data_IF_349325497020
#
_entry.id   IF_349325497020
#
_cell.length_a   1.000
_cell.length_b   1.000
_cell.length_c   1.000
_cell.angle_alpha   90.00
_cell.angle_beta   90.00
_cell.angle_gamma   90.00
#
_symmetry.space_group_name_H-M   'P 1'
#
loop_
_entity.id
_entity.type
_entity.pdbx_description
1 polymer ?
#
# COMPACT_ATOMS: atom_id res chain seq x y z
N UNK A 1 -23.43 38.88 -29.65
CA UNK A 1 -22.41 37.84 -29.45
C UNK A 1 -21.69 37.93 -28.61
N UNK A 2 -21.68 37.24 -27.69
CA UNK A 2 -20.61 37.28 -26.10
C UNK A 2 -21.71 37.19 -24.52
N UNK A 3 -22.57 36.08 -24.62
CA UNK A 3 -23.05 34.87 -23.46
C UNK A 3 -22.39 33.86 -23.56
N UNK A 4 -20.93 34.02 -22.99
CA UNK A 4 -20.62 32.16 -22.69
C UNK A 4 -20.34 32.20 -21.73
N UNK A 5 -21.58 31.52 -21.36
CA UNK A 5 -21.81 30.79 -20.15
C UNK A 5 -20.90 30.12 -19.49
N UNK A 6 -20.22 31.31 -17.97
CA UNK A 6 -19.38 30.37 -17.26
C UNK A 6 -20.38 29.73 -16.57
N UNK A 7 -20.82 28.56 -16.89
CA UNK A 7 -21.09 27.14 -16.39
C UNK A 7 -19.52 26.69 -15.00
N UNK A 8 -19.44 27.67 -14.38
CA UNK A 8 -18.50 27.29 -12.94
C UNK A 8 -18.92 25.60 -12.63
N UNK A 9 -18.12 24.75 -12.98
CA UNK A 9 -18.63 23.58 -12.76
C UNK A 9 -18.30 23.44 -11.36
N UNK A 10 -19.26 23.75 -10.35
CA UNK A 10 -19.30 23.57 -9.13
C UNK A 10 -18.79 21.92 -8.66
N UNK A 11 -17.01 22.29 -8.26
CA UNK A 11 -16.71 21.04 -7.54
C UNK A 11 -17.53 20.66 -6.88
N UNK A 12 -17.72 19.89 -6.32
CA UNK A 12 -18.47 18.83 -5.13
C UNK A 12 -17.18 20.08 -4.15
N UNK A 13 -18.04 20.57 -2.72
CA UNK A 13 -17.18 20.80 -1.93
C UNK A 13 -16.98 19.14 -1.10
N UNK A 14 -15.67 18.85 -0.99
CA UNK A 14 -15.74 17.90 0.07
C UNK A 14 -15.56 17.56 1.29
N UNK A 15 -17.16 16.97 1.34
CA UNK A 15 -17.38 16.69 2.91
C UNK A 15 -16.26 15.55 3.30
N UNK A 16 -16.12 16.03 4.90
CA UNK A 16 -15.13 15.13 5.51
C UNK A 16 -15.66 14.30 6.36
N UNK A 17 -15.37 13.22 6.54
CA UNK A 17 -15.87 12.31 8.00
C UNK A 17 -14.85 11.55 8.67
N UNK A 18 -14.67 11.99 9.60
CA UNK A 18 -13.29 11.84 10.24
C UNK A 18 -13.36 11.54 11.57
N UNK A 19 -13.69 9.78 11.78
CA UNK A 19 -14.14 8.95 13.00
C UNK A 19 -12.81 8.54 14.44
N UNK A 20 -12.73 8.38 14.94
CA UNK A 20 -12.05 7.50 15.94
C UNK A 20 -12.59 6.16 16.54
N UNK A 21 -13.01 5.46 15.79
CA UNK A 21 -14.15 4.16 16.29
C UNK A 21 -13.28 3.26 17.31
N UNK A 22 -14.08 3.03 18.10
CA UNK A 22 -13.45 2.03 19.58
C UNK A 22 -13.22 0.47 19.20
N UNK A 23 -14.65 0.20 18.75
CA UNK A 23 -14.65 -1.09 18.00
C UNK A 23 -13.44 -1.68 16.53
N UNK A 24 -13.57 -0.48 15.87
CA UNK A 24 -12.30 -0.44 14.61
C UNK A 24 -10.96 -0.26 15.54
N UNK A 25 -10.40 0.00 16.28
CA UNK A 25 -9.04 0.07 17.20
C UNK A 25 -9.15 -0.89 17.65
N UNK A 26 -10.19 -1.92 18.23
CA UNK A 26 -10.03 -3.61 18.72
C UNK A 26 -10.01 -4.61 17.45
N UNK A 27 -10.43 -4.38 16.69
CA UNK A 27 -10.20 -5.37 15.22
C UNK A 27 -8.84 -4.96 14.84
N UNK A 28 -8.52 -3.69 14.58
CA UNK A 28 -7.02 -3.55 13.91
C UNK A 28 -5.81 -4.09 15.06
N UNK A 29 -5.91 -2.96 16.60
CA UNK A 29 -5.11 -4.24 17.41
C UNK A 29 -5.69 -5.56 17.74
N UNK A 30 -6.10 -6.35 17.20
CA UNK A 30 -6.44 -8.23 17.18
C UNK A 30 -5.52 -8.43 15.96
N UNK A 31 -5.93 -8.14 14.42
CA UNK A 31 -4.92 -8.01 13.38
C UNK A 31 -3.31 -8.02 13.49
N UNK A 32 -3.02 -6.66 14.16
CA UNK A 32 -1.89 -6.47 14.69
C UNK A 32 -1.10 -7.82 15.48
N UNK A 33 -1.69 -8.08 16.55
CA UNK A 33 -0.94 -9.07 17.93
C UNK A 33 -1.43 -10.44 17.47
N UNK A 34 -2.00 -10.55 16.56
CA UNK A 34 -2.72 -11.37 15.50
C UNK A 34 -1.22 -12.04 14.49
N UNK A 35 -0.87 -11.19 13.85
CA UNK A 35 0.05 -10.69 13.34
C UNK A 35 -0.21 -11.15 11.33
N UNK A 36 -1.54 -10.07 11.50
CA UNK A 36 -1.97 -10.60 9.83
C UNK A 36 -1.69 -8.62 9.64
N UNK A 37 -0.56 -8.13 10.02
CA UNK A 37 -0.53 -7.25 9.14
C UNK A 37 1.08 -7.25 9.45
N UNK A 38 1.91 -7.60 8.88
CA UNK A 38 2.87 -7.64 8.67
C UNK A 38 4.13 -6.76 8.64
N UNK A 39 3.47 -5.68 8.20
CA UNK A 39 4.03 -4.13 8.11
C UNK A 39 4.12 -3.03 9.18
N UNK A 40 2.99 -3.27 10.62
CA UNK A 40 3.14 -2.89 11.82
C UNK A 40 3.79 -3.35 12.38
N UNK A 41 4.70 -2.70 13.02
CA UNK A 41 5.44 -3.03 14.47
C UNK A 41 4.64 -3.33 15.57
N UNK A 42 4.52 -5.41 16.33
CA UNK A 42 3.85 -5.30 16.42
C UNK A 42 4.37 -4.78 18.44
N UNK A 43 5.21 -4.26 18.24
CA UNK A 43 5.92 -4.57 20.10
C UNK A 43 4.90 -3.56 20.79
N UNK A 44 4.71 -2.51 20.50
CA UNK A 44 3.95 -1.66 21.38
C UNK A 44 2.74 -2.39 21.65
N UNK A 45 2.04 -3.00 20.86
CA UNK A 45 0.38 -3.61 20.34
C UNK A 45 0.64 -4.88 21.52
N UNK A 46 2.03 -5.32 21.06
CA UNK A 46 1.82 -6.97 22.15
C UNK A 46 2.14 -6.79 23.47
N UNK A 47 2.63 -5.46 23.71
CA UNK A 47 3.51 -5.33 25.09
C UNK A 47 2.23 -5.17 26.05
N UNK A 48 1.42 -4.32 25.41
CA UNK A 48 -0.38 -3.78 25.97
C UNK A 48 -1.01 -5.13 25.90
N UNK A 49 -1.02 -5.84 25.02
CA UNK A 49 -2.05 -7.03 25.28
C UNK A 49 -1.53 -8.11 25.93
N UNK A 50 -0.50 -8.41 26.00
CA UNK A 50 0.29 -9.40 26.91
C UNK A 50 0.00 -9.09 28.26
N UNK A 51 -0.27 -8.11 28.64
CA UNK A 51 -0.71 -7.20 30.14
C UNK A 51 -2.26 -7.20 30.31
N UNK A 52 -2.76 -6.70 29.65
CA UNK A 52 -4.09 -6.31 30.13
C UNK A 52 -5.34 -7.35 29.44
N UNK A 53 -4.81 -8.05 28.49
CA UNK A 53 -5.70 -9.16 27.69
C UNK A 53 -5.53 -10.14 27.56
N UNK A 54 -4.61 -10.78 27.70
CA UNK A 54 -3.67 -12.02 27.38
C UNK A 54 -3.39 -13.09 28.62
N UNK A 55 -4.10 -12.74 29.34
CA UNK A 55 -3.32 -13.01 31.29
C UNK A 55 -4.06 -14.65 31.42
N UNK A 56 -4.82 -15.33 29.91
CA UNK A 56 -5.29 -16.79 30.62
C UNK A 56 -4.71 -17.42 29.11
N UNK A 57 -4.94 -19.24 29.15
CA UNK A 57 -4.77 -19.70 27.75
C UNK A 57 -6.05 -19.61 27.18
N UNK A 58 -6.90 -19.60 27.66
CA UNK A 58 -8.47 -18.93 26.67
C UNK A 58 -8.37 -17.80 26.23
N UNK A 59 -7.57 -16.78 26.44
CA UNK A 59 -7.13 -15.44 26.02
C UNK A 59 -6.14 -15.86 24.83
N UNK A 60 -5.67 -16.23 24.85
CA UNK A 60 -4.67 -17.13 24.03
C UNK A 60 -5.32 -17.64 22.83
N UNK A 61 -5.78 -18.66 23.23
CA UNK A 61 -6.44 -19.34 22.61
C UNK A 61 -7.46 -18.48 21.21
N UNK A 62 -8.07 -17.42 22.11
CA UNK A 62 -9.35 -17.25 21.36
C UNK A 62 -8.60 -15.99 20.45
N UNK A 63 -7.25 -15.74 20.93
CA UNK A 63 -6.32 -15.07 19.60
C UNK A 63 -5.94 -15.80 18.47
N UNK A 64 -5.48 -17.05 18.89
CA UNK A 64 -5.32 -17.87 17.96
C UNK A 64 -7.09 -17.76 16.81
N UNK A 65 -7.73 -18.39 17.23
CA UNK A 65 -9.46 -18.28 16.72
C UNK A 65 -9.29 -16.74 16.08
N UNK A 66 -9.42 -15.42 16.18
CA UNK A 66 -8.90 -14.81 15.24
C UNK A 66 -8.77 -14.73 14.25
N UNK A 67 -6.85 -15.11 14.33
CA UNK A 67 -6.05 -15.70 13.20
C UNK A 67 -6.39 -16.67 12.20
N UNK A 68 -7.22 -17.60 12.30
CA UNK A 68 -7.87 -18.88 11.51
C UNK A 68 -9.10 -18.25 11.18
N UNK A 69 -9.73 -17.09 12.01
CA UNK A 69 -11.03 -16.80 11.29
C UNK A 69 -10.97 -16.30 9.99
N UNK A 70 -10.12 -14.92 10.39
CA UNK A 70 -9.30 -14.06 9.49
C UNK A 70 -8.88 -14.70 8.82
N UNK A 71 -7.99 -15.98 8.68
CA UNK A 71 -7.25 -16.60 7.22
C UNK A 71 -8.07 -17.39 6.44
N UNK A 72 -9.62 -17.26 6.46
CA UNK A 72 -10.26 -18.08 5.43
C UNK A 72 -10.42 -16.57 4.74
N UNK A 73 -10.09 -16.99 3.20
CA UNK A 73 -10.18 -15.90 2.01
C UNK A 73 -11.49 -16.48 1.18
N UNK A 74 -12.35 -15.56 0.82
CA UNK A 74 -12.97 -15.91 -0.45
C UNK A 74 -11.98 -15.07 -1.57
N UNK A 75 -11.88 -15.76 -2.53
CA UNK A 75 -11.02 -15.50 -3.55
C UNK A 75 -11.46 -13.61 -4.32
N UNK A 76 -10.59 -12.19 -4.63
CA UNK A 76 -10.62 -11.19 -5.22
C UNK A 76 -11.60 -11.37 -6.07
N UNK A 77 -12.62 -10.90 -6.16
CA UNK A 77 -13.07 -11.04 -7.73
C UNK A 77 -12.48 -9.99 -8.41
N UNK A 78 -12.15 -10.58 -9.55
CA UNK A 78 -11.33 -10.10 -10.50
C UNK A 78 -12.42 -9.14 -11.54
N UNK A 79 -11.87 -7.52 -11.63
CA UNK A 79 -12.61 -6.89 -11.83
C UNK A 79 -13.15 -7.27 -13.63
N UNK A 80 -14.13 -7.29 -14.13
CA UNK A 80 -14.24 -7.99 -15.29
C UNK A 80 -14.26 -6.85 -16.77
N UNK A 81 -13.63 -7.06 -17.58
CA UNK A 81 -13.59 -6.68 -18.68
C UNK A 81 -12.38 -5.37 -19.07
N UNK A 82 -11.09 -5.53 -18.36
CA UNK A 82 -10.80 -4.51 -18.57
C UNK A 82 -8.70 -4.98 -18.45
N UNK A 83 -8.28 -5.32 -18.88
CA UNK A 83 -6.73 -5.73 -19.28
C UNK A 83 -6.09 -4.56 -18.88
N UNK A 84 -5.65 -4.86 -18.04
CA UNK A 84 -4.34 -4.30 -17.09
C UNK A 84 -2.92 -5.04 -17.23
N UNK A 85 -2.23 -4.20 -18.43
CA UNK A 85 -1.20 -4.81 -18.51
C UNK A 85 0.01 -4.76 -17.85
N UNK A 86 0.02 -3.68 -16.78
CA UNK A 86 1.09 -4.05 -15.37
C UNK A 86 1.00 -4.02 -13.89
N UNK A 87 -0.30 -3.47 -14.29
CA UNK A 87 -1.30 -4.00 -12.56
C UNK A 87 -2.42 -4.76 -12.41
N UNK A 88 -2.66 -5.83 -11.65
CA UNK A 88 -4.27 -6.26 -11.54
C UNK A 88 -4.64 -5.03 -10.18
N UNK A 89 -5.45 -4.59 -10.70
CA UNK A 89 -6.29 -3.73 -10.20
C UNK A 89 -7.45 -3.93 -8.96
N UNK A 90 -7.41 -5.77 -8.72
CA UNK A 90 -7.71 -6.77 -7.95
C UNK A 90 -7.77 -6.16 -6.27
N UNK A 91 -6.79 -5.03 -5.79
CA UNK A 91 -6.50 -4.50 -4.64
C UNK A 91 -7.56 -3.84 -4.17
N UNK A 92 -8.17 -3.01 -5.16
CA UNK A 92 -9.34 -2.51 -5.22
C UNK A 92 -10.43 -3.55 -4.29
N UNK A 93 -10.32 -4.72 -4.64
CA UNK A 93 -11.42 -5.62 -3.74
C UNK A 93 -10.64 -6.73 -2.83
N UNK A 94 -9.60 -6.29 -2.23
CA UNK A 94 -8.81 -6.93 -1.06
C UNK A 94 -9.61 -7.35 -0.08
N UNK A 95 -10.13 -8.74 0.05
CA UNK A 95 -10.96 -9.07 1.68
C UNK A 95 -10.48 -8.65 2.24
N UNK A 96 -9.07 -8.22 2.68
CA UNK A 96 -8.60 -7.98 3.98
C UNK A 96 -8.93 -6.69 4.59
N UNK A 97 -8.85 -5.71 3.25
CA UNK A 97 -9.78 -4.37 3.13
C UNK A 97 -10.67 -3.95 3.58
N UNK A 98 -11.75 -4.85 3.47
CA UNK A 98 -13.12 -5.25 3.77
C UNK A 98 -13.28 -5.70 4.69
N UNK A 99 -12.27 -6.97 5.53
CA UNK A 99 -13.01 -7.18 6.88
C UNK A 99 -12.17 -6.06 7.73
N UNK A 100 -11.15 -5.55 7.35
CA UNK A 100 -10.95 -3.95 8.16
C UNK A 100 -11.99 -3.00 8.43
N UNK A 101 -12.20 -2.64 7.14
CA UNK A 101 -13.52 -1.70 6.75
C UNK A 101 -14.80 -2.37 7.41
N UNK A 102 -15.05 -3.10 7.48
CA UNK A 102 -16.30 -3.66 8.59
C UNK A 102 -15.96 -3.43 9.84
N UNK A 103 -14.87 -3.55 10.38
CA UNK A 103 -14.49 -2.90 12.06
C UNK A 103 -14.78 -1.33 12.11
N UNK A 104 -14.31 -0.64 10.86
CA UNK A 104 -14.28 0.82 11.16
C UNK A 104 -15.48 1.03 11.18
N UNK A 105 -16.54 0.49 10.60
CA UNK A 105 -18.15 0.64 10.71
C UNK A 105 -18.37 0.07 11.68
N UNK A 106 -18.08 -0.65 12.14
CA UNK A 106 -18.93 -1.60 13.20
C UNK A 106 -19.18 -1.03 14.51
N UNK A 107 -20.10 -0.64 15.44
CA UNK A 107 -20.28 -0.26 16.96
C UNK A 107 -20.02 -1.10 17.74
N UNK A 108 -20.22 -2.63 17.63
CA UNK A 108 -20.08 -3.49 18.55
C UNK A 108 -19.64 -4.68 18.02
N UNK A 109 -19.50 -5.76 18.83
CA UNK A 109 -19.25 -7.35 18.14
C UNK A 109 -20.17 -8.03 17.21
N UNK A 110 -21.30 -7.54 17.56
CA UNK A 110 -22.65 -8.04 16.70
C UNK A 110 -22.92 -7.48 15.54
N UNK A 111 -22.60 -6.33 15.39
CA UNK A 111 -22.36 -5.76 14.00
C UNK A 111 -21.44 -5.98 13.20
N UNK A 112 -20.36 -5.95 13.58
CA UNK A 112 -19.06 -6.71 13.23
C UNK A 112 -18.85 -7.98 12.34
N UNK A 113 -19.73 -8.84 13.31
CA UNK A 113 -20.06 -10.28 13.03
C UNK A 113 -21.38 -10.04 11.42
N UNK A 114 -21.83 -9.10 11.73
CA UNK A 114 -23.28 -9.30 10.49
C UNK A 114 -22.13 -8.85 9.08
N UNK A 115 -21.87 -7.99 10.00
CA UNK A 115 -20.97 -7.12 8.44
C UNK A 115 -19.63 -8.02 7.79
N UNK A 116 -19.15 -8.95 8.85
CA UNK A 116 -17.75 -9.97 8.00
C UNK A 116 -19.06 -11.09 7.40
N UNK A 117 -20.20 -11.59 7.80
CA UNK A 117 -20.41 -12.86 7.34
C UNK A 117 -20.66 -12.84 5.88
N UNK A 118 -20.70 -12.16 5.05
CA UNK A 118 -20.71 -12.05 3.74
C UNK A 118 -18.90 -12.29 3.33
N UNK A 119 -18.25 -12.12 4.04
CA UNK A 119 -17.06 -12.31 3.47
C UNK A 119 -16.20 -13.29 3.95
N UNK A 120 -16.87 -14.02 5.39
CA UNK A 120 -15.98 -15.22 5.49
C UNK A 120 -16.82 -16.54 5.73
N UNK A 121 -18.31 -16.19 5.47
CA UNK A 121 -19.44 -17.28 5.87
C UNK A 121 -19.81 -17.36 7.54
N UNK A 122 -21.10 -18.09 7.37
CA UNK A 122 -21.52 -18.08 8.60
C UNK A 122 -20.66 -18.56 9.92
N UNK A 123 -19.75 -19.76 9.91
CA UNK A 123 -19.15 -20.11 10.55
C UNK A 123 -17.94 -19.51 11.33
N UNK A 124 -17.31 -18.75 10.39
CA UNK A 124 -16.66 -18.15 10.50
C UNK A 124 -16.68 -16.51 11.19
N UNK A 125 -18.08 -16.05 10.65
CA UNK A 125 -18.39 -14.69 11.17
C UNK A 125 -18.69 -15.33 12.96
N UNK A 126 -19.40 -16.56 12.95
CA UNK A 126 -19.72 -17.24 14.63
C UNK A 126 -18.31 -16.74 15.26
N UNK A 127 -17.36 -17.32 14.58
CA UNK A 127 -16.16 -17.49 15.07
C UNK A 127 -15.45 -16.28 15.77
N UNK A 128 -15.56 -15.38 14.75
CA UNK A 128 -15.43 -13.70 14.85
C UNK A 128 -16.31 -12.96 16.03
N UNK A 129 -17.45 -13.40 16.27
CA UNK A 129 -18.52 -12.55 17.06
C UNK A 129 -18.22 -12.93 18.48
N UNK A 130 -17.35 -14.58 18.82
CA UNK A 130 -17.31 -15.17 20.20
C UNK A 130 -15.64 -14.60 20.73
N UNK A 131 -14.88 -14.28 19.44
CA UNK A 131 -13.75 -13.90 19.94
C UNK A 131 -13.63 -12.33 20.42
N UNK A 132 -14.36 -11.62 19.39
CA UNK A 132 -14.77 -9.93 19.95
C UNK A 132 -15.67 -9.92 20.82
N UNK A 133 -16.83 -10.94 21.21
CA UNK A 133 -17.38 -10.62 23.05
C UNK A 133 -16.27 -10.56 23.81
N UNK A 134 -15.43 -11.81 23.88
CA UNK A 134 -14.35 -12.17 24.65
C UNK A 134 -13.29 -10.82 25.37
N UNK A 135 -12.88 -10.41 23.97
CA UNK A 135 -12.06 -8.84 24.55
C UNK A 135 -12.77 -7.48 24.39
N UNK A 136 -13.97 -7.73 24.09
CA UNK A 136 -15.06 -6.31 24.12
C UNK A 136 -14.98 -5.16 25.40
N UNK A 137 -15.56 -6.53 26.39
CA UNK A 137 -15.86 -5.57 27.44
C UNK A 137 -14.34 -5.52 28.42
N UNK A 138 -13.27 -5.83 28.13
CA UNK A 138 -11.88 -5.41 28.97
C UNK A 138 -10.99 -4.39 28.05
N UNK A 139 -11.24 -4.55 26.59
CA UNK A 139 -10.89 -3.08 25.62
C UNK A 139 -11.37 -2.10 25.82
N UNK A 140 -13.12 -1.94 26.04
CA UNK A 140 -13.89 -0.94 26.96
C UNK A 140 -13.40 -0.22 27.76
N UNK A 141 -13.27 -1.38 28.72
CA UNK A 141 -12.48 -0.42 29.99
C UNK A 141 -10.94 -0.01 30.05
N UNK A 142 -10.44 -0.44 29.46
CA UNK A 142 -9.01 0.51 29.39
C UNK A 142 -9.28 1.50 28.19
N UNK A 143 -10.00 1.43 27.23
CA UNK A 143 -10.78 2.45 25.72
C UNK A 143 -10.78 3.35 26.53
N UNK A 144 -11.88 3.56 27.45
CA UNK A 144 -12.27 4.82 28.27
C UNK A 144 -11.26 5.03 28.97
N UNK A 145 -10.26 4.30 29.69
CA UNK A 145 -9.52 5.16 30.95
C UNK A 145 -8.29 5.81 30.29
N UNK A 146 -7.66 5.18 29.13
CA UNK A 146 -6.14 5.31 28.16
C UNK A 146 -6.53 5.95 27.14
N UNK A 147 -7.42 6.22 26.21
CA UNK A 147 -7.32 6.42 24.58
C UNK A 147 -8.78 7.20 24.25
N UNK A 148 -9.61 6.79 24.81
CA UNK A 148 -10.76 7.94 24.40
C UNK A 148 -10.70 8.83 24.79
N UNK A 149 -10.04 9.81 25.60
CA UNK A 149 -10.25 11.27 25.69
C UNK A 149 -8.79 11.63 25.07
N UNK A 150 -7.45 10.73 24.74
CA UNK A 150 -6.49 11.43 23.68
C UNK A 150 -7.32 11.29 22.25
N UNK A 151 -8.01 10.24 22.01
CA UNK A 151 -8.80 9.72 20.60
C UNK A 151 -9.79 11.22 19.93
N UNK A 152 -10.78 11.53 21.02
CA UNK A 152 -11.75 12.56 20.46
C UNK A 152 -11.04 13.86 20.12
N UNK A 153 -9.81 13.97 21.19
CA UNK A 153 -9.19 15.25 21.32
C UNK A 153 -8.65 15.20 19.80
N UNK A 154 -7.98 14.40 19.39
CA UNK A 154 -7.21 14.33 18.11
C UNK A 154 -7.67 14.50 16.85
N UNK A 155 -9.11 13.55 17.15
CA UNK A 155 -10.01 13.52 15.97
C UNK A 155 -10.70 14.66 15.34
N UNK A 156 -11.18 15.46 16.86
CA UNK A 156 -12.13 17.03 16.49
C UNK A 156 -10.59 17.94 16.20
N UNK A 157 -9.48 18.21 16.34
CA UNK A 157 -9.11 18.85 16.36
C UNK A 157 -8.30 18.60 14.37
N UNK A 158 -8.56 17.91 14.80
CA UNK A 158 -7.98 16.68 12.85
C UNK A 158 -9.69 17.12 11.58
N UNK A 159 -10.59 17.11 12.08
CA UNK A 159 -11.85 17.87 11.17
C UNK A 159 -11.50 19.09 11.22
N UNK A 160 -11.01 19.92 12.59
CA UNK A 160 -11.48 21.35 12.54
C UNK A 160 -10.06 21.76 11.07
N UNK A 161 -8.74 21.22 11.18
CA UNK A 161 -7.82 21.29 10.56
C UNK A 161 -8.34 20.74 9.23
N UNK A 162 -8.99 20.07 8.58
CA UNK A 162 -9.29 19.67 7.68
C UNK A 162 -10.48 20.37 6.83
N UNK A 163 -10.93 20.64 7.90
CA UNK A 163 -12.14 21.92 7.44
C UNK A 163 -11.13 23.10 6.63
N UNK A 164 -9.89 23.67 6.89
CA UNK A 164 -9.80 24.75 6.92
C UNK A 164 -9.54 25.01 5.03
N UNK A 165 -9.97 26.24 4.42
CA UNK A 165 -10.23 26.14 3.25
C UNK A 165 -8.84 25.92 2.42
N UNK A 166 -7.77 26.76 2.92
CA UNK A 166 -6.70 25.78 2.35
C UNK A 166 -6.75 24.17 1.89
N UNK A 167 -7.23 23.64 3.02
CA UNK A 167 -7.00 22.35 2.90
C UNK A 167 -8.07 21.67 1.36
N UNK A 168 -9.23 21.62 1.95
CA UNK A 168 -10.28 21.99 1.16
C UNK A 168 -10.18 22.09 -0.19
N UNK A 169 -9.44 23.58 -0.61
CA UNK A 169 -9.27 24.10 -1.99
C UNK A 169 -8.02 22.82 -2.20
N UNK A 170 -7.20 22.49 -1.89
CA UNK A 170 -6.10 21.41 -1.96
C UNK A 170 -6.31 20.12 -2.47
N UNK A 171 -7.43 19.97 -1.85
CA UNK A 171 -8.56 18.58 -1.84
C UNK A 171 -9.41 18.35 -3.27
N UNK A 172 -10.32 19.55 -3.38
CA UNK A 172 -10.72 20.10 -4.40
C UNK A 172 -9.84 19.81 -5.60
N UNK A 173 -8.54 20.38 -5.57
CA UNK A 173 -7.63 19.91 -7.28
C UNK A 173 -7.28 19.20 -7.07
N UNK A 174 -7.12 17.87 -6.23
CA UNK A 174 -6.67 16.46 -6.12
C UNK A 174 -7.66 16.06 -6.74
N UNK A 175 -8.84 16.36 -6.17
CA UNK A 175 -10.19 15.85 -7.14
C UNK A 175 -10.08 16.10 -8.51
N UNK A 176 -10.10 17.07 -9.07
CA UNK A 176 -9.82 17.05 -10.27
C UNK A 176 -8.73 16.45 -11.00
N UNK A 177 -7.24 16.64 -10.67
CA UNK A 177 -6.39 15.62 -10.70
C UNK A 177 -6.52 14.18 -11.27
N UNK A 178 -7.14 13.66 -10.06
CA UNK A 178 -7.32 12.26 -10.05
C UNK A 178 -8.49 12.09 -10.80
N UNK A 179 -9.56 12.53 -11.03
CA UNK A 179 -10.89 12.89 -11.78
C UNK A 179 -11.82 11.09 -11.47
N UNK A 180 -12.23 10.93 -9.83
CA UNK A 180 -12.34 9.67 -9.26
C UNK A 180 -13.59 9.24 -10.11
N UNK A 181 -13.79 8.37 -10.75
CA UNK A 181 -15.37 8.15 -11.24
C UNK A 181 -16.60 7.93 -10.44
N UNK A 182 -16.35 8.01 -9.31
CA UNK A 182 -17.85 8.28 -8.11
C UNK A 182 -16.71 9.48 -7.80
N UNK A 183 -17.42 11.01 -7.99
CA UNK A 183 -17.20 11.31 -6.60
C UNK A 183 -18.04 10.99 -5.58
N UNK A 184 -16.57 10.76 -4.56
CA UNK A 184 -16.88 9.67 -3.14
C UNK A 184 -18.86 10.17 -2.95
N UNK A 185 -19.70 9.53 -3.27
CA UNK A 185 -20.99 9.40 -2.83
C UNK A 185 -21.29 9.36 -1.27
N UNK A 186 -20.39 10.36 -0.75
CA UNK A 186 -20.98 10.33 0.71
C UNK A 186 -19.22 11.11 1.18
N UNK A 187 -19.21 11.24 2.59
CA UNK A 187 -17.71 11.75 2.69
C UNK A 187 -16.38 11.15 2.19
N UNK A 188 -15.05 11.93 2.65
CA UNK A 188 -14.06 11.40 2.46
C UNK A 188 -14.07 10.97 3.66
N UNK A 189 -13.45 9.14 3.88
CA UNK A 189 -13.63 9.06 5.21
C UNK A 189 -12.04 8.36 5.54
N UNK A 190 -11.66 9.42 7.45
CA UNK A 190 -10.48 9.24 7.40
C UNK A 190 -10.95 8.29 9.13
N UNK A 191 -10.05 7.36 9.36
CA UNK A 191 -9.99 6.62 10.40
C UNK A 191 -8.74 6.74 11.80
N UNK A 192 -8.74 7.27 12.49
CA UNK A 192 -7.25 7.97 13.20
C UNK A 192 -7.85 6.82 14.55
N UNK A 193 -6.72 5.95 14.39
CA UNK A 193 -6.24 4.60 15.36
C UNK A 193 -5.11 5.21 16.40
N UNK A 194 -5.63 5.30 17.74
CA UNK A 194 -5.40 5.34 18.77
C UNK A 194 -4.18 3.93 18.78
N UNK A 195 -2.52 4.49 18.66
CA UNK A 195 -1.36 3.34 18.79
C UNK A 195 -1.13 3.04 20.26
N UNK A 196 -1.19 2.46 21.18
CA UNK A 196 -0.48 2.22 22.60
C UNK A 196 0.96 2.64 22.43
N UNK A 197 1.85 3.01 23.91
CA UNK A 197 3.35 3.01 23.75
C UNK A 197 3.58 4.35 24.34
N UNK A 198 5.11 4.43 24.24
CA UNK A 198 5.23 6.20 24.49
C UNK A 198 5.00 7.22 23.23
N UNK A 199 5.24 7.81 23.20
CA UNK A 199 4.95 9.05 22.88
C UNK A 199 5.73 9.18 21.16
N UNK A 200 6.99 8.70 21.65
CA UNK A 200 8.30 8.91 20.51
C UNK A 200 7.94 7.44 19.44
N UNK A 201 8.32 7.68 18.52
CA UNK A 201 8.21 6.20 17.61
C UNK A 201 7.45 6.49 16.21
N UNK A 202 7.67 5.76 15.51
CA UNK A 202 7.10 5.69 13.57
C UNK A 202 5.68 5.06 13.86
N UNK A 203 4.23 6.43 13.29
CA UNK A 203 3.12 5.71 13.36
C UNK A 203 2.80 5.82 11.43
N UNK A 204 2.00 4.77 11.62
CA UNK A 204 2.00 4.72 9.89
C UNK A 204 0.45 4.61 9.59
N UNK A 205 0.39 5.63 8.20
CA UNK A 205 -0.64 5.81 7.39
C UNK A 205 -1.06 4.38 6.37
N UNK A 206 -2.28 4.35 5.88
CA UNK A 206 -2.38 3.22 5.30
C UNK A 206 -4.07 3.77 4.21
N UNK A 207 -3.76 3.40 3.04
CA UNK A 207 -5.15 3.62 2.82
C UNK A 207 -5.71 1.80 2.30
N UNK A 208 -7.08 1.94 2.95
CA UNK A 208 -8.03 0.83 2.89
C UNK A 208 -9.18 1.05 2.22
N UNK A 209 -9.59 0.58 1.07
CA UNK A 209 -10.62 0.99 0.03
C UNK A 209 -11.01 2.67 0.35
N UNK A 210 -11.84 2.75 1.16
CA UNK A 210 -12.42 4.33 0.97
C UNK A 210 -11.86 4.67 2.46
N UNK A 211 -11.67 4.44 3.34
CA UNK A 211 -10.91 4.57 4.47
C UNK A 211 -9.44 5.19 4.48
N UNK A 212 -8.96 6.36 4.65
CA UNK A 212 -7.73 6.74 5.05
C UNK A 212 -7.18 6.87 6.48
N UNK A 213 -6.89 5.31 7.05
CA UNK A 213 -6.00 4.78 8.14
C UNK A 213 -5.18 5.70 8.66
N UNK A 214 -5.25 6.30 9.53
CA UNK A 214 -3.57 7.25 10.48
C UNK A 214 -3.65 6.89 11.49
N UNK A 215 -2.91 6.01 12.00
CA UNK A 215 -2.04 5.81 13.19
C UNK A 215 -2.15 7.31 14.48
N UNK A 216 -2.15 7.30 15.59
CA UNK A 216 -1.49 8.47 16.48
C UNK A 216 -1.56 7.55 17.92
N UNK A 217 -0.74 9.15 18.76
CA UNK A 217 -0.73 8.68 19.94
C UNK A 217 -0.81 9.56 21.01
N UNK A 218 -0.93 9.27 21.81
CA UNK A 218 -1.43 10.15 23.02
C UNK A 218 -0.80 11.56 22.72
N UNK A 219 -1.39 13.03 23.17
CA UNK A 219 -0.23 13.87 22.92
C UNK A 219 -0.10 14.41 21.79
N UNK A 220 0.11 13.71 20.34
CA UNK A 220 0.70 14.15 19.31
C UNK A 220 -0.49 15.24 18.29
N UNK A 221 0.24 16.46 18.08
CA UNK A 221 -0.47 17.51 16.79
C UNK A 221 -0.98 16.96 15.81
N UNK A 222 -2.19 16.76 15.51
CA UNK A 222 -2.57 16.99 13.82
C UNK A 222 -2.00 17.38 12.90
N UNK A 223 -1.39 18.67 13.23
CA UNK A 223 -0.41 19.99 12.36
C UNK A 223 0.04 18.74 11.98
N UNK A 224 1.08 18.01 12.77
CA UNK A 224 2.64 16.80 12.53
C UNK A 224 1.69 16.26 11.54
N UNK A 225 0.76 15.56 11.15
CA UNK A 225 0.01 14.40 10.44
C UNK A 225 -0.89 14.98 9.65
N UNK A 226 -1.38 15.64 8.98
CA UNK A 226 -1.79 16.35 8.04
C UNK A 226 -1.73 16.15 6.74
N UNK A 227 -0.61 15.99 6.67
CA UNK A 227 0.30 15.29 4.94
C UNK A 227 0.31 14.10 4.60
N UNK A 228 0.26 13.23 6.18
CA UNK A 228 -0.06 11.83 6.09
C UNK A 228 -1.58 11.29 5.59
N UNK A 229 -2.33 12.13 6.48
CA UNK A 229 -3.49 11.86 6.03
C UNK A 229 -3.76 12.36 4.56
N UNK A 230 -3.09 13.12 3.93
CA UNK A 230 -4.06 13.86 2.60
C UNK A 230 -2.83 13.08 1.34
N UNK A 231 -1.56 12.52 1.99
CA UNK A 231 -0.72 11.14 1.70
C UNK A 231 -1.62 10.15 1.19
N UNK A 232 -2.24 9.22 1.87
CA UNK A 232 -3.37 8.56 2.05
C UNK A 232 -4.39 8.47 1.03
N UNK A 233 -5.14 10.22 1.22
CA UNK A 233 -6.35 9.97 0.40
C UNK A 233 -5.99 10.46 -0.99
N UNK A 234 -4.73 10.56 -1.59
CA UNK A 234 -4.22 10.64 -2.59
C UNK A 234 -4.01 9.09 -3.18
N UNK A 235 -3.68 7.96 -2.70
CA UNK A 235 -3.97 6.91 -2.87
C UNK A 235 -5.90 6.58 -2.94
N UNK A 236 -6.43 6.86 -2.41
CA UNK A 236 -8.13 6.41 -2.45
C UNK A 236 -8.52 7.65 -3.90
N UNK A 237 -7.88 8.26 -3.71
CA UNK A 237 -8.31 9.08 -5.24
C UNK A 237 -7.63 8.65 -6.51
N UNK A 238 -6.42 8.30 -6.38
CA UNK A 238 -5.88 7.61 -7.55
C UNK A 238 -6.45 6.47 -7.72
N UNK A 239 -6.63 5.48 -6.71
CA UNK A 239 -8.24 3.75 -6.84
C UNK A 239 -8.99 4.28 -6.79
N UNK A 240 -9.75 5.39 -7.05
CA UNK A 240 -11.26 5.66 -7.97
C UNK A 240 -11.52 5.98 -9.03
N UNK A 241 -10.09 6.42 -9.78
CA UNK A 241 -10.01 6.95 -10.88
C UNK A 241 -10.52 5.84 -12.18
N UNK A 242 -11.26 5.82 -13.37
CA UNK A 242 -11.71 4.61 -14.48
C UNK A 242 -10.53 3.74 -14.51
N UNK A 243 -11.23 3.34 -14.40
CA UNK A 243 -10.16 1.76 -14.97
C UNK A 243 -10.22 1.66 -16.21
N UNK A 244 -10.69 2.20 -17.36
CA UNK A 244 -10.14 2.85 -18.81
C UNK A 244 -8.93 3.76 -18.43
N UNK A 245 -8.78 4.65 -18.02
CA UNK A 245 -8.27 5.54 -17.69
C UNK A 245 -6.96 5.60 -16.86
N UNK A 246 -7.12 4.13 -15.88
CA UNK A 246 -5.63 3.55 -15.68
C UNK A 246 -5.30 2.84 -16.53
N UNK A 247 -5.94 1.77 -17.23
CA UNK A 247 -5.72 1.51 -17.96
C UNK A 247 -4.62 1.70 -19.44
N UNK A 248 -5.07 2.99 -19.63
CA UNK A 248 -4.63 3.99 -20.81
C UNK A 248 -3.45 4.46 -19.93
N UNK A 249 -3.34 4.98 -19.09
CA UNK A 249 -2.22 5.12 -18.61
C UNK A 249 -1.06 4.54 -18.48
N UNK A 250 -1.72 3.41 -17.51
CA UNK A 250 -0.15 2.22 -18.10
C UNK A 250 -0.13 1.97 -19.01
N UNK A 251 -0.45 2.09 -20.25
CA UNK A 251 -0.64 1.93 -21.64
C UNK A 251 0.64 2.95 -22.24
N UNK A 252 0.37 4.26 -21.61
CA UNK A 252 1.09 5.35 -21.73
C UNK A 252 2.64 4.97 -21.56
N UNK A 253 2.67 4.44 -20.70
CA UNK A 253 4.36 3.93 -20.07
C UNK A 253 4.94 3.15 -20.84
N UNK A 254 3.49 1.70 -21.11
CA UNK A 254 4.67 1.07 -21.69
C UNK A 254 4.66 1.06 -23.28
N UNK A 255 4.46 1.97 -24.08
CA UNK A 255 4.63 2.39 -25.46
C UNK A 255 5.96 3.37 -25.49
N UNK A 256 6.27 3.94 -23.70
CA UNK A 256 7.10 4.81 -24.25
C UNK A 256 8.90 4.21 -24.02
N UNK A 257 9.36 4.90 -25.17
CA UNK A 257 10.41 4.44 -25.23
C UNK A 257 11.70 5.22 -24.50
N UNK A 258 11.21 5.68 -23.54
CA UNK A 258 12.35 5.95 -22.51
C UNK A 258 12.90 5.35 -21.30
N UNK A 259 14.19 5.35 -21.59
CA UNK A 259 14.09 3.75 -20.20
C UNK A 259 14.21 4.24 -19.03
N UNK A 260 13.58 3.23 -18.36
CA UNK A 260 13.17 3.01 -16.90
C UNK A 260 12.00 3.68 -16.89
N UNK A 261 11.26 3.64 -18.06
CA UNK A 261 9.30 3.75 -18.07
C UNK A 261 8.53 3.40 -17.19
N UNK A 262 8.68 1.70 -16.92
CA UNK A 262 8.18 0.33 -16.18
C UNK A 262 8.64 0.50 -14.67
N UNK A 263 9.92 1.18 -14.22
CA UNK A 263 10.54 1.21 -12.50
C UNK A 263 9.50 2.61 -12.55
N UNK A 264 9.41 3.59 -13.50
CA UNK A 264 8.83 4.73 -13.13
C UNK A 264 7.38 4.57 -12.66
N UNK A 265 6.77 3.88 -13.93
CA UNK A 265 5.25 3.21 -13.73
C UNK A 265 5.25 2.69 -12.06
N UNK A 266 6.01 1.80 -11.45
CA UNK A 266 5.65 0.92 -10.14
C UNK A 266 5.82 2.14 -8.73
N UNK A 267 6.47 3.48 -9.04
CA UNK A 267 6.88 4.30 -8.08
C UNK A 267 5.39 5.42 -7.99
N UNK A 268 4.75 4.86 -9.37
CA UNK A 268 3.47 6.57 -9.36
C UNK A 268 2.91 6.79 -8.51
N UNK A 269 2.44 5.55 -7.87
CA UNK A 269 1.21 5.62 -7.25
C UNK A 269 1.50 6.92 -5.42
N UNK A 270 2.82 5.51 -5.42
CA UNK A 270 3.52 6.28 -3.88
C UNK A 270 3.99 7.90 -4.37
N UNK A 271 4.93 7.92 -5.32
CA UNK A 271 5.76 9.00 -5.60
C UNK A 271 4.54 10.38 -5.79
N UNK A 272 3.28 10.22 -6.07
CA UNK A 272 2.23 10.83 -6.66
C UNK A 272 2.08 11.51 -5.23
N UNK A 273 1.81 10.71 -4.26
CA UNK A 273 0.68 10.69 -3.08
C UNK A 273 1.91 11.53 -1.84
N UNK A 274 2.96 11.19 -2.35
CA UNK A 274 3.97 11.62 -1.58
C UNK A 274 4.34 13.13 -1.86
N UNK A 275 4.08 13.58 -3.29
CA UNK A 275 4.49 14.24 -3.85
C UNK A 275 3.53 16.05 -3.69
N UNK A 276 2.46 15.24 -3.16
CA UNK A 276 1.17 15.99 -3.52
C UNK A 276 0.33 16.36 -1.86
N UNK A 277 0.65 15.07 -1.44
CA UNK A 277 0.57 14.64 0.60
C UNK A 277 1.77 15.97 1.17
N UNK A 278 3.02 14.81 0.93
CA UNK A 278 4.05 16.13 1.58
C UNK A 278 4.81 17.43 0.84
N UNK A 279 4.53 17.12 -0.57
CA UNK A 279 4.98 18.23 -1.54
C UNK A 279 3.46 19.70 -1.23
N UNK A 280 3.27 19.35 -1.96
CA UNK A 280 1.82 20.43 -3.03
C UNK A 280 1.52 20.82 -1.45
N UNK A 281 0.41 20.19 -0.67
CA UNK A 281 0.07 20.68 0.64
C UNK A 281 0.85 21.16 1.83
N UNK A 282 2.00 20.57 1.86
CA UNK A 282 2.96 21.20 2.84
C UNK A 282 3.82 22.69 2.50
N UNK A 283 4.21 23.34 1.19
CA UNK A 283 3.78 23.80 0.44
C UNK A 283 3.01 25.22 1.20
N UNK A 284 1.70 25.19 0.84
CA UNK A 284 0.60 25.65 1.28
C UNK A 284 0.77 25.95 2.75
N UNK A 285 0.91 25.25 3.81
CA UNK A 285 0.67 25.37 5.47
C UNK A 285 2.27 26.00 5.60
N UNK A 286 3.32 25.35 5.59
CA UNK A 286 4.84 25.84 5.71
C UNK A 286 4.98 27.65 5.50
N UNK A 287 5.63 28.11 6.16
CA UNK A 287 6.19 29.06 5.27
C UNK A 287 7.62 29.18 4.11
N UNK A 288 7.73 29.80 3.18
CA UNK A 288 8.35 29.80 1.74
C UNK A 288 9.92 29.28 2.13
N UNK A 289 10.31 29.47 3.54
CA UNK A 289 11.80 29.56 3.67
C UNK A 289 12.13 27.98 4.76
N UNK A 290 11.11 27.69 5.87
CA UNK A 290 11.03 26.42 5.91
C UNK A 290 10.65 25.21 4.92
N UNK A 291 10.10 25.68 4.18
CA UNK A 291 9.14 24.66 2.98
C UNK A 291 10.78 24.82 2.00
N UNK A 292 11.71 25.64 1.74
CA UNK A 292 12.82 25.49 0.95
C UNK A 292 13.26 24.05 1.65
N UNK A 293 14.12 24.64 2.95
CA UNK A 293 14.95 23.68 3.96
C UNK A 293 14.16 22.14 3.37
N UNK A 294 13.16 21.88 3.99
CA UNK A 294 12.01 20.65 3.83
C UNK A 294 12.46 20.10 2.85
N UNK A 295 12.50 20.48 1.31
CA UNK A 295 12.37 20.22 0.19
C UNK A 295 13.99 19.56 -0.45
N UNK A 296 14.83 20.48 0.25
CA UNK A 296 16.55 19.98 -0.21
C UNK A 296 16.18 18.84 0.96
N UNK A 297 16.01 18.90 2.49
CA UNK A 297 16.51 18.04 3.01
C UNK A 297 16.78 16.16 2.45
N UNK A 298 17.43 15.22 2.73
CA UNK A 298 17.33 13.97 2.12
C UNK A 298 16.20 13.30 3.17
N UNK A 299 15.33 12.35 2.40
CA UNK A 299 14.00 11.17 2.65
C UNK A 299 13.15 12.21 3.61
N UNK A 300 13.29 13.81 3.24
CA UNK A 300 12.06 14.73 4.39
C UNK A 300 10.78 14.84 3.40
N UNK A 301 10.48 14.58 2.36
CA UNK A 301 9.03 13.72 1.61
C UNK A 301 8.64 12.97 2.17
N UNK A 302 9.61 11.74 2.09
CA UNK A 302 9.15 10.16 2.41
C UNK A 302 10.82 9.84 2.92
N UNK A 303 10.69 8.47 4.07
CA UNK A 303 11.21 7.79 4.53
C UNK A 303 12.26 6.53 3.13
N UNK A 304 12.15 6.73 2.21
CA UNK A 304 12.46 5.83 1.41
C UNK A 304 13.16 6.80 0.10
N UNK A 305 14.61 6.55 -0.26
CA UNK A 305 15.88 7.33 -1.22
C UNK A 305 14.73 7.83 -3.20
N UNK A 306 13.82 6.29 -3.23
CA UNK A 306 13.89 6.34 -4.61
C UNK A 306 12.10 7.19 -4.84
N UNK A 307 11.45 6.94 -3.85
CA UNK A 307 10.27 7.49 -3.67
C UNK A 307 10.13 8.68 -3.31
N UNK A 308 11.26 9.31 -2.21
CA UNK A 308 11.75 10.62 -1.56
C UNK A 308 12.29 11.84 -3.26
N UNK A 309 12.99 10.83 -3.78
CA UNK A 309 13.72 11.26 -4.83
C UNK A 309 12.64 11.52 -6.16
N UNK A 310 11.97 10.42 -6.58
CA UNK A 310 10.61 10.89 -7.31
C UNK A 310 9.68 11.55 -6.99
N UNK A 311 9.44 11.95 -5.94
CA UNK A 311 8.50 12.85 -5.41
C UNK A 311 8.75 14.38 -5.63
N UNK A 312 9.68 14.58 -4.71
CA UNK A 312 10.32 15.58 -5.32
C UNK A 312 10.62 16.23 -6.66
N UNK A 313 11.42 15.33 -7.46
CA UNK A 313 11.52 15.56 -8.72
C UNK A 313 10.29 16.34 -9.85
N UNK A 314 8.89 15.84 -8.90
CA UNK A 314 7.95 15.92 -9.21
C UNK A 314 7.26 17.04 -9.20
N UNK A 315 7.67 17.35 -8.25
CA UNK A 315 6.55 18.24 -7.55
C UNK A 315 6.66 20.09 -7.86
N UNK A 316 7.93 20.26 -8.73
CA UNK A 316 7.81 21.19 -9.19
C UNK A 316 6.89 21.80 -10.23
N UNK A 317 6.95 20.80 -11.49
CA UNK A 317 6.29 20.88 -12.47
C UNK A 317 4.29 20.13 -11.91
N UNK A 318 4.25 19.17 -11.11
CA UNK A 318 3.27 18.84 -10.75
C UNK A 318 1.98 19.88 -10.47
N UNK A 319 2.88 20.89 -9.13
CA UNK A 319 2.14 21.78 -8.98
C UNK A 319 1.88 23.13 -9.72
N UNK A 320 2.48 22.83 -10.80
CA UNK A 320 2.13 23.82 -12.17
C UNK A 320 1.25 22.70 -13.09
N UNK A 321 1.44 21.81 -12.81
CA UNK A 321 -0.13 20.90 -13.85
C UNK A 321 -1.28 20.69 -13.26
N UNK A 322 -1.33 20.70 -12.14
CA UNK A 322 -2.72 21.20 -11.13
C UNK A 322 -3.15 22.69 -11.22
N UNK A 323 -2.21 23.86 -11.08
CA UNK A 323 -2.45 24.92 -11.39
C UNK A 323 -3.09 25.21 -12.67
N UNK A 324 -2.40 24.72 -13.70
CA UNK A 324 -3.51 24.47 -14.89
C UNK A 324 -4.61 23.87 -15.41
N UNK A 325 -5.04 23.32 -14.25
CA UNK A 325 -6.43 22.44 -14.13
C UNK A 325 -6.25 20.63 -14.88
N UNK A 326 -4.79 20.22 -15.01
CA UNK A 326 -4.70 19.34 -16.02
C UNK A 326 -4.62 17.70 -15.21
N UNK A 327 -5.55 16.81 -15.56
CA UNK A 327 -5.66 15.27 -14.61
C UNK A 327 -4.22 14.61 -14.69
N UNK A 328 -4.26 13.41 -13.93
CA UNK A 328 -3.46 12.28 -14.22
C UNK A 328 -3.51 12.22 -15.48
N UNK A 329 -4.72 11.76 -16.10
CA UNK A 329 -4.79 10.67 -17.61
C UNK A 329 -4.81 11.98 -18.32
N UNK A 330 -3.83 13.85 -18.76
CA UNK A 330 -4.37 13.88 -19.30
C UNK A 330 -3.08 13.83 -20.56
N UNK A 331 -3.04 13.93 -21.81
CA UNK A 331 -2.12 13.52 -22.71
C UNK A 331 -0.63 14.04 -22.23
N UNK A 332 0.45 13.13 -22.47
CA UNK A 332 1.91 13.45 -22.23
C UNK A 332 1.95 13.68 -20.30
N UNK A 333 1.37 13.35 -19.55
CA UNK A 333 1.88 13.02 -17.95
C UNK A 333 2.81 12.03 -17.85
N UNK A 334 2.64 10.64 -18.81
CA UNK A 334 3.90 9.19 -18.22
C UNK A 334 4.59 10.04 -18.85
N UNK A 335 4.91 11.16 -19.83
CA UNK A 335 6.44 11.44 -20.38
C UNK A 335 6.67 12.06 -19.80
N UNK A 336 6.41 13.50 -19.32
CA UNK A 336 6.65 14.27 -18.21
C UNK A 336 6.78 14.04 -16.86
N UNK A 337 6.85 13.02 -16.54
CA UNK A 337 6.63 12.09 -15.08
C UNK A 337 7.88 11.35 -15.50
N UNK A 338 8.01 10.33 -16.18
CA UNK A 338 9.17 9.74 -16.73
C UNK A 338 10.76 10.52 -16.93
N UNK A 339 10.50 11.50 -17.73
CA UNK A 339 11.58 12.29 -17.86
C UNK A 339 12.00 12.94 -16.60
N UNK A 340 10.93 14.04 -15.60
CA UNK A 340 11.25 13.74 -14.43
C UNK A 340 12.06 12.99 -13.46
N UNK A 341 11.25 12.11 -13.06
CA UNK A 341 11.84 11.06 -12.22
C UNK A 341 13.39 10.31 -12.63
N UNK A 342 13.81 10.32 -14.46
CA UNK A 342 14.79 10.16 -14.99
C UNK A 342 15.85 11.08 -14.45
N UNK A 343 15.72 12.21 -14.67
CA UNK A 343 16.69 13.20 -14.79
C UNK A 343 17.39 13.72 -13.10
N UNK A 344 15.96 12.76 -12.34
CA UNK A 344 16.75 12.60 -10.52
C UNK A 344 17.30 11.48 -10.03
N UNK A 345 16.44 10.70 -10.96
CA UNK A 345 17.22 9.24 -10.31
C UNK A 345 18.14 8.67 -10.72
N UNK A 346 18.05 8.72 -12.35
CA UNK A 346 19.00 8.31 -13.14
C UNK A 346 19.14 6.56 -13.34
N UNK A 347 20.41 6.31 -13.49
CA UNK A 347 20.76 4.55 -12.96
C UNK A 347 20.17 3.70 -12.24
N UNK A 348 19.76 4.49 -10.85
CA UNK A 348 18.91 3.95 -9.60
C UNK A 348 17.51 3.10 -10.25
N UNK A 349 16.78 3.82 -11.46
CA UNK A 349 16.07 3.53 -12.34
C UNK A 349 16.03 2.23 -12.75
N UNK A 350 16.97 1.74 -13.36
CA UNK A 350 17.67 0.53 -14.17
C UNK A 350 18.45 -0.85 -13.15
N UNK A 351 18.03 -0.35 -11.53
CA UNK A 351 18.52 -1.44 -10.76
C UNK A 351 17.45 -2.25 -10.43
N UNK A 352 17.36 -3.52 -10.25
CA UNK A 352 16.48 -4.43 -10.37
C UNK A 352 15.28 -4.14 -8.99
N UNK A 353 16.05 -3.82 -8.01
CA UNK A 353 14.18 -3.12 -6.88
C UNK A 353 13.42 -2.39 -7.71
N UNK A 354 14.31 -1.41 -8.56
CA UNK A 354 13.44 -0.40 -9.43
C UNK A 354 11.94 -0.74 -9.68
N UNK A 355 12.26 -2.65 -10.68
CA UNK A 355 11.15 -3.34 -11.11
C UNK A 355 10.32 -4.16 -10.02
N UNK A 356 10.69 -4.72 -8.84
CA UNK A 356 10.37 -5.26 -7.79
C UNK A 356 9.31 -4.84 -7.11
N UNK A 357 9.43 -3.79 -6.78
CA UNK A 357 8.34 -2.71 -5.98
C UNK A 357 7.43 -3.42 -5.93
N UNK A 358 6.98 -4.23 -6.86
CA UNK A 358 5.33 -4.88 -6.99
C UNK A 358 5.90 -6.14 -7.68
N UNK A 359 5.69 -7.07 -7.08
CA UNK A 359 6.35 -8.23 -7.40
C UNK A 359 5.21 -9.34 -7.43
N UNK A 360 5.34 -10.88 -7.94
CA UNK A 360 4.91 -12.19 -7.15
C UNK A 360 6.14 -12.68 -6.94
N UNK A 361 6.03 -13.53 -5.68
CA UNK A 361 7.33 -14.72 -5.00
C UNK A 361 6.78 -15.86 -5.43
N UNK A 362 7.36 -16.78 -5.99
CA UNK A 362 7.04 -18.22 -5.89
C UNK A 362 8.16 -18.88 -5.33
N UNK A 363 7.72 -19.65 -4.14
CA UNK A 363 8.81 -20.17 -3.42
C UNK A 363 9.21 -21.83 -3.34
N UNK A 364 9.69 -22.48 -2.91
CA UNK A 364 9.73 -23.82 -2.70
C UNK A 364 9.18 -23.61 -1.12
N UNK A 365 8.36 -24.72 -1.01
CA UNK A 365 8.18 -25.16 0.66
C UNK A 365 8.97 -25.30 1.19
N UNK A 366 9.97 -26.11 0.94
CA UNK A 366 11.19 -26.47 2.02
C UNK A 366 11.84 -25.13 2.71
N UNK A 367 11.91 -23.89 1.85
CA UNK A 367 12.68 -23.02 2.81
C UNK A 367 11.58 -22.58 3.76
N UNK A 368 9.98 -22.96 3.88
CA UNK A 368 8.97 -22.19 5.12
C UNK A 368 8.72 -20.74 4.38
N UNK A 369 7.94 -20.18 5.61
CA UNK A 369 7.31 -18.79 5.70
C UNK A 369 8.74 -17.68 5.68
N UNK A 370 9.91 -17.83 6.31
CA UNK A 370 10.99 -16.99 6.48
C UNK A 370 11.56 -15.98 4.99
N UNK A 371 11.72 -16.79 3.58
CA UNK A 371 12.44 -15.75 2.59
C UNK A 371 11.21 -14.80 2.17
N UNK A 372 9.85 -14.81 2.64
CA UNK A 372 8.82 -13.68 2.31
C UNK A 372 9.24 -12.81 2.76
N UNK A 373 10.07 -12.51 4.00
CA UNK A 373 10.57 -11.56 5.15
C UNK A 373 11.47 -11.34 4.24
N UNK A 374 12.60 -11.62 4.44
CA UNK A 374 14.04 -10.97 3.50
C UNK A 374 13.55 -10.72 2.03
N UNK A 375 13.17 -11.25 1.15
CA UNK A 375 12.71 -10.70 0.23
C UNK A 375 12.06 -9.57 0.31
N UNK A 376 11.15 -9.06 0.95
CA UNK A 376 10.37 -7.98 1.15
C UNK A 376 11.34 -6.76 2.11
N UNK A 377 12.26 -7.15 2.89
CA UNK A 377 13.20 -6.17 3.23
C UNK A 377 14.34 -6.14 2.39
N UNK A 378 14.63 -6.90 1.78
CA UNK A 378 16.38 -6.64 0.59
C UNK A 378 16.05 -5.75 -0.57
N UNK A 379 14.62 -6.28 -0.86
CA UNK A 379 13.87 -5.12 -2.08
C UNK A 379 12.80 -4.76 -2.17
N UNK A 380 13.01 -3.82 -0.81
CA UNK A 380 12.20 -3.06 -0.60
C UNK A 380 10.37 -3.20 -0.78
N UNK A 381 10.02 -4.21 -0.84
CA UNK A 381 8.82 -4.35 -1.82
C UNK A 381 7.68 -3.77 -1.11
N UNK A 382 7.21 -2.83 -2.37
CA UNK A 382 5.76 -2.27 -1.71
C UNK A 382 4.81 -3.01 -1.91
N UNK A 383 4.44 -4.04 -2.84
CA UNK A 383 3.31 -5.05 -2.57
C UNK A 383 3.82 -6.22 -3.27
N UNK A 384 3.81 -7.41 -2.70
CA UNK A 384 3.94 -8.77 -2.28
C UNK A 384 3.14 -10.03 -2.48
N UNK A 385 3.00 -10.44 -3.60
CA UNK A 385 2.24 -11.43 -3.55
C UNK A 385 2.63 -12.46 -3.37
N UNK A 386 2.48 -13.65 -2.66
CA UNK A 386 3.57 -15.07 -2.60
C UNK A 386 2.57 -16.48 -2.81
N UNK A 387 3.43 -17.56 -3.59
CA UNK A 387 3.00 -18.81 -3.39
C UNK A 387 3.70 -19.91 -2.74
N UNK A 388 3.61 -20.74 -2.14
CA UNK A 388 4.34 -21.57 -1.78
C UNK A 388 4.06 -22.88 -2.50
N UNK A 389 4.74 -23.13 -3.24
CA UNK A 389 4.81 -25.09 -3.65
C UNK A 389 5.63 -26.05 -4.09
N UNK A 390 5.13 -26.73 -3.92
CA UNK A 390 6.55 -28.41 -3.78
C UNK A 390 7.25 -28.21 -5.09
N UNK A 391 6.88 -27.41 -6.24
CA UNK A 391 7.22 -27.91 -7.75
C UNK A 391 7.04 -28.87 -8.17
N UNK A 392 6.10 -29.88 -7.50
CA UNK A 392 5.88 -31.12 -8.21
C UNK A 392 5.08 -31.28 -9.04
N UNK A 393 4.16 -30.22 -8.94
CA UNK A 393 2.88 -30.22 -9.44
C UNK A 393 2.84 -29.10 -10.73
N UNK A 394 1.45 -28.52 -11.03
CA UNK A 394 0.80 -27.30 -11.94
C UNK A 394 0.99 -26.19 -11.41
N UNK A 395 1.17 -26.36 -9.89
CA UNK A 395 0.52 -25.43 -9.05
C UNK A 395 1.38 -23.65 -9.39
N UNK A 396 3.03 -24.46 -9.37
CA UNK A 396 3.53 -22.68 -9.73
C UNK A 396 3.39 -22.77 -11.10
N UNK A 397 3.36 -23.18 -12.24
CA UNK A 397 2.96 -22.78 -13.28
C UNK A 397 1.43 -22.09 -13.36
N UNK A 398 0.67 -22.89 -12.53
CA UNK A 398 -0.54 -21.52 -12.86
C UNK A 398 -0.81 -20.41 -12.07
N UNK A 399 0.09 -20.59 -10.86
CA UNK A 399 -0.08 -19.55 -10.07
C UNK A 399 1.36 -18.17 -10.81
N UNK A 400 2.21 -18.68 -12.01
CA UNK A 400 2.41 -17.58 -12.88
C UNK A 400 1.66 -17.23 -13.99
N UNK A 401 1.10 -18.37 -14.69
CA UNK A 401 -0.01 -17.88 -15.50
C UNK A 401 -1.46 -17.22 -15.19
N UNK A 402 -1.62 -16.85 -13.55
CA UNK A 402 -2.51 -16.14 -12.65
C UNK A 402 -2.26 -14.89 -13.36
N UNK A 403 -0.84 -14.59 -13.03
CA UNK A 403 -0.39 -13.09 -12.77
C UNK A 403 0.75 -13.14 -14.28
N UNK A 404 0.44 -12.97 -15.16
CA UNK A 404 0.79 -12.40 -16.74
C UNK A 404 1.95 -11.36 -16.38
N UNK A 405 1.73 -10.47 -15.66
CA UNK A 405 2.52 -9.22 -15.84
C UNK A 405 3.20 -8.74 -14.88
N UNK A 406 3.18 -9.63 -13.47
CA UNK A 406 4.12 -8.79 -11.99
C UNK A 406 5.25 -9.28 -12.53
N UNK A 407 6.24 -8.56 -12.20
CA UNK A 407 7.75 -8.88 -11.63
C UNK A 407 7.59 -10.32 -11.07
N UNK A 408 8.48 -11.20 -11.30
CA UNK A 408 8.30 -12.67 -10.72
C UNK A 408 9.96 -12.66 -10.14
N UNK A 409 9.94 -13.20 -9.10
CA UNK A 409 10.99 -13.99 -8.36
C UNK A 409 10.50 -15.09 -7.92
N UNK A 410 11.15 -16.43 -8.34
CA UNK A 410 11.20 -17.36 -7.82
C UNK A 410 12.26 -17.81 -7.69
N UNK A 411 12.23 -18.69 -5.77
CA UNK A 411 12.98 -19.32 -5.31
C UNK A 411 12.93 -20.75 -5.15
N UNK A 412 13.96 -21.04 -5.14
CA UNK A 412 13.96 -22.84 -5.25
C UNK A 412 15.19 -23.58 -4.85
N UNK A 413 14.93 -24.67 -4.20
CA UNK A 413 16.22 -25.31 -4.09
C UNK A 413 17.03 -26.24 -5.18
N UNK A 414 17.75 -26.34 -5.04
CA UNK A 414 18.64 -27.18 -6.30
C UNK A 414 18.27 -28.86 -6.26
N UNK A 415 17.65 -28.76 -5.49
CA UNK A 415 16.67 -30.52 -6.44
C UNK A 415 15.61 -30.45 -7.13
N UNK A 416 14.75 -28.83 -7.00
CA UNK A 416 13.73 -28.59 -7.88
C UNK A 416 14.36 -27.31 -9.21
N UNK A 417 15.78 -27.21 -9.04
CA UNK A 417 16.03 -26.50 -10.06
C UNK A 417 15.92 -26.69 -11.83
N UNK A 418 15.96 -27.93 -12.03
CA UNK A 418 15.62 -28.31 -13.23
C UNK A 418 13.86 -28.44 -13.89
N UNK A 419 13.28 -28.14 -12.90
CA UNK A 419 11.83 -27.94 -13.10
C UNK A 419 11.20 -26.50 -13.21
N UNK A 420 12.39 -25.54 -13.14
CA UNK A 420 11.69 -23.88 -13.42
C UNK A 420 11.91 -23.98 -14.59
N UNK A 421 12.35 -24.76 -15.74
CA UNK A 421 12.59 -24.85 -16.95
C UNK A 421 10.84 -24.61 -17.13
N UNK A 422 10.47 -25.96 -17.07
CA UNK A 422 9.15 -26.08 -17.06
C UNK A 422 7.91 -25.21 -16.88
N UNK A 423 8.59 -23.73 -16.24
CA UNK A 423 7.51 -22.70 -15.86
C UNK A 423 7.42 -21.68 -16.95
N UNK A 424 8.12 -22.44 -18.62
CA UNK A 424 8.40 -21.14 -19.53
C UNK A 424 8.89 -20.20 -19.62
N UNK A 425 9.84 -19.80 -18.02
CA UNK A 425 10.28 -18.30 -18.31
C UNK A 425 11.17 -17.91 -19.50
N UNK A 426 12.00 -19.23 -20.38
CA UNK A 426 12.99 -18.62 -21.13
C UNK A 426 14.59 -17.79 -20.65
N UNK A 427 14.57 -18.57 -19.21
CA UNK A 427 15.69 -17.93 -18.43
C UNK A 427 17.14 -18.52 -19.21
N UNK A 428 17.69 -17.23 -19.73
CA UNK A 428 18.95 -17.02 -20.62
C UNK A 428 20.42 -16.98 -19.83
N UNK A 429 20.83 -16.37 -19.05
CA UNK A 429 21.84 -16.45 -18.38
C UNK A 429 21.96 -16.26 -17.02
N UNK A 430 23.00 -17.03 -16.16
CA UNK A 430 23.32 -16.71 -14.67
C UNK A 430 23.41 -15.00 -14.91
N UNK A 431 23.01 -14.14 -13.75
CA UNK A 431 23.43 -12.84 -13.26
C UNK A 431 24.81 -13.25 -12.45
N UNK A 432 24.55 -14.09 -11.96
CA UNK A 432 25.60 -14.90 -10.45
C UNK A 432 25.55 -16.01 -10.28
N UNK A 433 26.11 -16.66 -9.75
CA UNK A 433 26.12 -18.09 -9.29
C UNK A 433 24.94 -17.93 -8.29
N UNK A 434 24.10 -18.93 -8.72
CA UNK A 434 22.84 -19.03 -8.29
C UNK A 434 21.15 -18.31 -8.77
N UNK A 435 21.74 -17.16 -9.44
CA UNK A 435 20.55 -16.27 -9.44
C UNK A 435 20.65 -16.40 -10.93
N UNK A 436 19.38 -16.21 -11.62
CA UNK A 436 19.12 -16.17 -13.15
C UNK A 436 17.98 -15.52 -13.80
N UNK A 437 18.40 -14.59 -14.48
CA UNK A 437 17.23 -13.68 -15.47
C UNK A 437 16.68 -14.01 -16.30
N UNK A 438 15.22 -13.68 -16.28
CA UNK A 438 13.97 -13.97 -17.71
C UNK A 438 13.53 -13.21 -17.72
N UNK A 439 12.76 -13.01 -18.86
CA UNK A 439 11.56 -12.09 -19.17
C UNK A 439 10.78 -12.72 -19.50
N UNK A 440 9.34 -12.42 -18.72
CA UNK A 440 7.69 -13.20 -19.10
C UNK A 440 7.37 -12.36 -20.51
N UNK A 441 7.59 -11.33 -20.40
CA UNK A 441 6.78 -10.25 -21.83
C UNK A 441 8.63 -9.41 -21.79
N UNK A 442 7.96 -8.36 -22.97
CA UNK A 442 9.35 -7.38 -22.87
C UNK A 442 9.28 -6.13 -22.13
N UNK A 443 8.88 -6.35 -21.02
CA UNK A 443 8.35 -5.41 -19.83
C UNK A 443 8.72 -6.21 -18.59
N UNK A 444 8.13 -7.70 -18.22
CA UNK A 444 8.04 -8.15 -16.90
C UNK A 444 9.40 -8.69 -16.47
N UNK A 445 10.01 -8.38 -15.81
CA UNK A 445 11.26 -9.32 -15.81
C UNK A 445 10.68 -10.64 -14.89
N UNK A 446 11.75 -12.06 -14.64
CA UNK A 446 11.66 -12.80 -13.85
C UNK A 446 13.07 -12.88 -13.12
N UNK A 447 13.14 -13.16 -12.24
CA UNK A 447 14.69 -13.77 -11.96
C UNK A 447 14.27 -15.21 -10.88
N UNK A 448 15.32 -16.11 -11.09
CA UNK A 448 15.34 -17.76 -10.51
C UNK A 448 16.41 -17.23 -9.43
N UNK A 449 15.98 -17.93 -8.46
CA UNK A 449 17.30 -17.79 -7.22
C UNK A 449 17.13 -19.62 -6.88
N UNK A 450 18.17 -19.90 -6.80
CA UNK A 450 18.46 -21.17 -6.57
C UNK A 450 19.87 -21.64 -5.54
N UNK A 451 19.40 -21.74 -4.89
CA UNK A 451 19.86 -21.74 -3.05
C UNK A 451 19.39 -22.88 -2.36
N UNK A 452 20.34 -23.59 -1.81
CA UNK A 452 20.62 -24.96 -0.70
C UNK A 452 20.38 -24.46 0.27
N UNK A 453 19.89 -23.55 0.93
CA UNK A 453 19.08 -22.59 2.32
C UNK A 453 18.61 -22.07 2.23
N UNK A 454 18.15 -21.64 3.65
CA UNK A 454 17.48 -20.44 3.98
C UNK A 454 18.47 -19.07 4.03
N UNK A 455 19.71 -19.75 4.70
CA UNK A 455 20.51 -18.35 4.91
C UNK A 455 21.31 -18.09 3.40
N UNK A 456 21.43 -19.31 2.34
CA UNK A 456 21.90 -18.28 1.01
C UNK A 456 20.83 -17.80 -0.02
N UNK A 457 19.17 -18.53 0.32
CA UNK A 457 18.57 -17.55 -0.29
C UNK A 457 18.68 -16.10 0.03
N UNK A 458 18.34 -15.90 1.38
CA UNK A 458 18.85 -14.51 2.33
C UNK A 458 20.10 -13.44 0.93
N UNK A 459 21.11 -14.14 1.50
CA UNK A 459 22.05 -13.73 0.71
C UNK A 459 22.22 -13.26 -0.44
N UNK A 460 21.45 -14.46 -1.64
CA UNK A 460 21.34 -14.31 -3.20
C UNK A 460 20.34 -13.20 -3.25
N UNK A 461 19.35 -13.12 -2.39
CA UNK A 461 18.30 -11.61 -2.69
C UNK A 461 18.90 -10.60 -2.55
N UNK A 462 19.70 -10.07 -0.85
CA UNK A 462 20.67 -8.88 -0.93
C UNK A 462 21.77 -8.90 -1.71
N UNK A 463 22.15 -9.44 -2.87
CA UNK A 463 22.55 -9.69 -3.84
C UNK A 463 22.17 -9.14 -5.26
N UNK A 464 20.85 -9.77 -5.26
CA UNK A 464 20.09 -9.13 -6.17
C UNK A 464 19.83 -7.77 -6.12
N UNK A 465 19.89 -7.13 -4.90
CA UNK A 465 19.01 -6.04 -4.29
C UNK A 465 20.04 -4.71 -4.49
N UNK A 466 21.70 -5.17 -4.57
CA UNK A 466 22.59 -4.14 -4.97
C UNK A 466 23.10 -4.17 -6.49
N UNK A 467 22.66 -5.29 -6.91
CA UNK A 467 23.07 -5.08 -8.44
C UNK A 467 22.82 -3.43 -9.14
N UNK A 468 23.80 -3.04 -9.84
CA UNK A 468 23.91 -1.43 -10.54
C UNK A 468 23.12 -1.15 -11.42
N UNK A 469 22.46 -2.63 -12.70
CA UNK A 469 22.04 -2.27 -13.41
C UNK A 469 21.80 -3.90 -14.14
N UNK A 470 19.93 -3.71 -14.57
CA UNK A 470 19.37 -4.90 -14.91
C UNK A 470 19.09 -4.75 -16.47
N UNK A 471 19.50 -3.86 -17.50
CA UNK A 471 19.53 -3.74 -18.75
C UNK A 471 21.07 -4.91 -19.60
N UNK A 472 21.68 -4.36 -18.81
CA UNK A 472 22.98 -5.62 -19.27
C UNK A 472 22.15 -7.32 -19.65
N UNK A 473 21.10 -7.82 -19.12
CA UNK A 473 20.64 -8.68 -18.72
C UNK A 473 18.68 -8.28 -20.28
N UNK A 474 18.94 -7.33 -20.97
CA UNK A 474 18.00 -7.34 -22.04
C UNK A 474 18.96 -7.91 -23.23
N UNK A 475 19.43 -8.86 -23.20
CA UNK A 475 19.98 -9.85 -24.66
C UNK A 475 19.26 -10.03 -25.83
#
# INVERSE_FOLDING_TARGET
MLASVLLALQVPTAAFEVRSPAFGNLTYQLDVVAGLLPWENPAAYKALWDKEFLATAEDKAALDSWRRARAVRQPARKPGGVNFPLEDLSVRNDPDNAARGAGFEASDPTDYAGRMKPLVGDKQSEELLRVANRFWPKFCAWWDKEAKAPSEVFREKMAKLLERPKITDTVAQFMAFYKPERAAKGPLKFVMLFKPGSATGDSSGQQLGPYSVVQFRAGEDPNQRVDIVLHELCHYLYNSGPLSAHARLQQDFLDSKQPGAIPCFNLLDEALATALGNGVLVSRLMKPEGFAQYLAAPMSFYGRPDIDGAAKATFGWIRDWLASGKSLFAPGFAESYITAARQRLGADLERPMAYFSRMFLIQDKAFGPAPLMSVRNELSVASLSASMTDFQGTEAASSLKANPNMPTLVLVTPQHASRVEALGLGIKKPLSPGVFCAWRNRWTPAVVIVAGSQTEADRLVAELARMPDFKAFKG
#
